data_IF_053376231100
#
_entry.id   IF_053376231100
#
_cell.length_a   1.000
_cell.length_b   1.000
_cell.length_c   1.000
_cell.angle_alpha   90.00
_cell.angle_beta   90.00
_cell.angle_gamma   90.00
#
_symmetry.space_group_name_H-M   'P 1'
#
loop_
_entity.id
_entity.type
_entity.pdbx_description
1 polymer ?
#
# COMPACT_ATOMS: atom_id res chain seq x y z
N UNK A 1 -9.26 -22.81 17.93
CA UNK A 1 -8.64 -22.59 16.88
C UNK A 1 -7.67 -21.14 16.37
N UNK A 2 -6.79 -21.42 15.69
CA UNK A 2 -5.98 -21.00 14.97
C UNK A 2 -5.90 -19.24 14.48
N UNK A 3 -5.61 -18.61 14.99
CA UNK A 3 -5.33 -16.99 14.27
C UNK A 3 -4.58 -17.26 12.72
N UNK A 4 -5.31 -15.86 11.85
CA UNK A 4 -4.81 -16.33 10.65
C UNK A 4 -3.20 -16.39 10.80
N UNK A 5 -2.62 -15.79 11.27
CA UNK A 5 -1.19 -15.34 11.68
C UNK A 5 -0.76 -17.16 11.58
N UNK A 6 -1.29 -17.21 12.71
CA UNK A 6 -1.02 -19.22 13.07
C UNK A 6 -1.11 -20.08 12.37
N UNK A 7 -2.15 -19.48 11.47
CA UNK A 7 -2.56 -20.71 10.35
C UNK A 7 -1.25 -20.16 8.90
N UNK A 8 -0.97 -19.06 8.59
CA UNK A 8 0.06 -19.02 7.68
C UNK A 8 1.10 -19.52 8.09
N UNK A 9 1.61 -19.38 9.62
CA UNK A 9 3.15 -20.38 9.82
C UNK A 9 2.65 -22.14 9.70
N UNK A 10 1.55 -22.36 9.87
CA UNK A 10 1.56 -23.65 9.69
C UNK A 10 1.31 -24.14 8.02
N UNK A 11 0.91 -23.06 7.06
CA UNK A 11 1.59 -23.80 5.82
C UNK A 11 2.65 -23.26 5.45
N UNK A 12 3.44 -22.21 5.75
CA UNK A 12 5.09 -22.47 5.13
C UNK A 12 6.02 -23.65 5.67
N UNK A 13 5.58 -24.07 6.92
CA UNK A 13 6.42 -25.45 7.98
C UNK A 13 5.93 -26.82 7.18
N UNK A 14 4.30 -26.61 5.66
CA UNK A 14 3.88 -27.58 5.26
C UNK A 14 5.11 -27.61 3.88
N UNK A 15 5.43 -26.36 3.53
CA UNK A 15 6.44 -26.26 2.37
C UNK A 15 7.90 -26.72 2.58
N UNK A 16 8.37 -26.29 3.84
CA UNK A 16 9.67 -26.98 4.47
C UNK A 16 9.44 -28.72 4.48
N UNK A 17 8.40 -29.09 4.92
CA UNK A 17 8.56 -30.49 4.81
C UNK A 17 8.70 -31.09 4.13
N UNK A 18 7.77 -30.77 3.45
CA UNK A 18 7.61 -31.13 1.26
C UNK A 18 8.96 -30.81 0.80
N UNK A 19 9.93 -29.75 1.25
CA UNK A 19 11.15 -29.73 1.19
C UNK A 19 12.03 -30.79 1.60
N UNK A 20 11.89 -30.98 3.08
CA UNK A 20 12.50 -31.85 3.37
C UNK A 20 12.62 -33.33 3.00
N UNK A 21 11.68 -34.00 2.70
CA UNK A 21 11.25 -35.03 1.60
C UNK A 21 12.36 -34.65 0.65
N UNK A 22 11.70 -34.05 -0.40
CA UNK A 22 13.16 -34.12 -1.53
C UNK A 22 14.06 -33.92 -1.71
N UNK A 23 14.87 -33.16 -0.58
CA UNK A 23 16.29 -32.63 -0.64
C UNK A 23 16.69 -33.57 0.29
N UNK A 24 16.32 -34.60 1.53
CA UNK A 24 17.13 -35.05 2.28
C UNK A 24 16.48 -36.59 2.15
N UNK A 25 15.40 -36.68 1.59
CA UNK A 25 14.86 -38.38 1.55
C UNK A 25 14.07 -38.42 2.78
N UNK A 26 13.98 -37.48 3.55
CA UNK A 26 13.20 -37.95 5.17
C UNK A 26 11.93 -38.20 4.91
N UNK A 27 11.44 -39.09 5.51
CA UNK A 27 9.31 -39.30 5.83
C UNK A 27 9.04 -38.67 6.75
N UNK A 28 7.90 -38.91 6.57
CA UNK A 28 7.17 -38.18 7.90
C UNK A 28 7.26 -38.60 9.36
N UNK A 29 7.72 -39.68 9.31
CA UNK A 29 8.03 -40.64 10.35
C UNK A 29 8.80 -40.11 10.93
N UNK A 30 10.29 -40.06 10.17
CA UNK A 30 11.22 -39.26 10.58
C UNK A 30 11.49 -37.66 11.09
N UNK A 31 10.84 -37.05 10.38
CA UNK A 31 10.26 -35.42 10.88
C UNK A 31 9.92 -35.87 12.50
N UNK A 32 8.37 -36.72 12.49
CA UNK A 32 7.70 -37.20 14.04
C UNK A 32 8.92 -37.20 14.63
N UNK A 33 9.87 -37.71 14.39
CA UNK A 33 10.78 -38.74 14.84
C UNK A 33 11.49 -37.61 16.06
N UNK A 34 12.41 -36.54 14.99
CA UNK A 34 12.78 -35.43 15.24
C UNK A 34 12.24 -34.08 15.75
N UNK A 35 11.12 -34.07 16.30
CA UNK A 35 10.49 -33.09 16.53
C UNK A 35 9.66 -33.84 17.79
N UNK A 36 9.84 -34.95 18.60
CA UNK A 36 9.33 -35.49 19.46
C UNK A 36 7.52 -35.64 19.62
N UNK A 37 7.24 -35.46 18.54
CA UNK A 37 6.19 -35.41 18.08
C UNK A 37 4.67 -36.50 17.49
N UNK A 38 3.97 -37.61 17.57
CA UNK A 38 3.21 -38.02 16.72
C UNK A 38 2.78 -37.35 15.89
N UNK A 39 2.67 -38.60 14.36
CA UNK A 39 2.07 -37.92 13.32
C UNK A 39 0.63 -37.41 12.91
N UNK A 40 -0.02 -38.23 14.59
CA UNK A 40 -1.85 -37.03 14.54
C UNK A 40 -1.31 -35.70 14.62
N UNK A 41 -0.32 -35.62 15.20
CA UNK A 41 -0.39 -34.12 16.44
C UNK A 41 0.09 -33.19 15.07
N UNK A 42 1.47 -33.69 14.36
CA UNK A 42 2.03 -33.18 13.09
C UNK A 42 1.06 -32.96 12.06
N UNK A 43 -0.54 -33.54 11.77
CA UNK A 43 -1.50 -33.10 11.08
C UNK A 43 -2.46 -32.46 11.65
N UNK A 44 -2.81 -32.01 12.76
CA UNK A 44 -3.23 -31.35 13.52
C UNK A 44 -2.64 -30.00 13.87
N UNK A 45 -1.58 -29.88 13.66
CA UNK A 45 -0.93 -28.37 13.17
C UNK A 45 -0.66 -28.16 11.77
N UNK A 46 -0.97 -28.73 10.87
CA UNK A 46 -0.81 -28.36 9.67
C UNK A 46 -2.30 -28.25 8.95
N UNK A 47 -2.93 -29.05 9.13
CA UNK A 47 -4.22 -28.73 9.25
C UNK A 47 -5.16 -27.26 10.03
N UNK A 48 -4.12 -26.76 10.61
CA UNK A 48 -4.40 -25.63 11.25
C UNK A 48 -5.54 -25.95 12.72
N UNK A 49 -5.74 -27.25 13.02
CA UNK A 49 -6.56 -28.49 14.05
C UNK A 49 -6.10 -27.23 15.77
N UNK A 50 -4.47 -26.93 15.59
CA UNK A 50 -3.74 -26.48 16.66
C UNK A 50 -2.74 -25.79 16.72
N UNK A 51 -2.38 -24.76 17.28
CA UNK A 51 -1.23 -24.08 16.95
C UNK A 51 -0.14 -24.94 17.46
N UNK A 52 1.25 -24.34 17.08
CA UNK A 52 2.61 -24.88 17.21
C UNK A 52 3.09 -24.54 18.19
N UNK A 53 3.56 -25.58 19.21
CA UNK A 53 4.30 -25.10 20.56
C UNK A 53 5.44 -24.37 20.04
N UNK A 54 6.27 -23.54 20.64
CA UNK A 54 7.34 -22.85 20.53
C UNK A 54 8.25 -23.63 20.66
N UNK A 55 8.72 -25.20 21.41
CA UNK A 55 9.68 -25.97 21.75
C UNK A 55 9.34 -26.78 20.97
N UNK A 56 8.46 -27.15 19.61
CA UNK A 56 8.28 -27.63 18.25
C UNK A 56 8.56 -27.18 17.24
N UNK A 57 8.53 -25.65 17.40
CA UNK A 57 9.29 -24.62 16.34
C UNK A 57 10.62 -24.41 16.48
N UNK A 58 11.01 -24.69 17.29
CA UNK A 58 12.65 -24.17 17.84
C UNK A 58 13.06 -25.59 16.79
N UNK A 59 12.81 -26.43 17.65
CA UNK A 59 13.23 -28.03 16.94
C UNK A 59 13.26 -28.50 15.45
N UNK A 60 11.97 -27.34 14.41
CA UNK A 60 11.81 -27.48 13.63
C UNK A 60 12.86 -26.58 12.74
N UNK A 61 12.95 -25.71 13.50
CA UNK A 61 13.79 -24.62 13.28
C UNK A 61 15.24 -25.16 13.00
N UNK A 62 15.86 -26.13 13.88
CA UNK A 62 17.05 -26.74 13.67
C UNK A 62 17.02 -27.53 13.10
N UNK A 63 16.15 -28.47 12.72
CA UNK A 63 15.68 -29.40 11.53
C UNK A 63 16.06 -28.91 10.51
N UNK A 64 15.21 -28.07 9.76
CA UNK A 64 15.60 -27.05 8.30
C UNK A 64 16.72 -26.29 8.70
N UNK A 65 17.57 -26.53 9.59
CA UNK A 65 19.03 -25.34 9.50
C UNK A 65 18.66 -23.58 9.08
N UNK A 66 17.34 -23.26 9.13
CA UNK A 66 16.38 -22.20 9.50
C UNK A 66 16.45 -21.36 10.69
N UNK A 67 16.62 -19.72 10.82
CA UNK A 67 16.24 -19.40 12.13
C UNK A 67 14.81 -19.37 12.43
N UNK A 68 14.29 -19.71 13.66
CA UNK A 68 13.20 -19.42 13.99
C UNK A 68 12.29 -18.37 13.74
N UNK A 69 13.06 -17.60 13.00
CA UNK A 69 12.60 -16.09 13.16
C UNK A 69 12.13 -15.90 11.49
N UNK A 70 12.68 -16.75 11.03
CA UNK A 70 12.30 -17.04 9.27
C UNK A 70 11.25 -17.87 9.07
N UNK A 71 10.75 -18.50 10.34
CA UNK A 71 9.76 -19.37 10.05
C UNK A 71 8.65 -18.64 10.33
N UNK A 72 8.94 -17.73 11.64
CA UNK A 72 7.98 -16.65 12.10
C UNK A 72 7.12 -14.97 11.76
N UNK A 73 8.58 -14.82 11.09
CA UNK A 73 8.23 -13.24 10.51
C UNK A 73 8.88 -13.37 9.57
N UNK A 74 8.11 -12.87 8.52
CA UNK A 74 7.77 -12.42 6.84
C UNK A 74 9.55 -12.41 6.06
N UNK A 75 8.88 -13.28 4.94
CA UNK A 75 9.25 -13.41 3.60
C UNK A 75 10.69 -13.04 2.91
N UNK A 76 11.41 -12.01 3.93
CA UNK A 76 12.85 -11.64 3.63
C UNK A 76 14.11 -12.40 3.21
N UNK A 77 13.86 -13.58 4.53
CA UNK A 77 14.71 -15.12 4.36
C UNK A 77 14.96 -15.98 3.75
N UNK A 78 13.18 -16.10 2.96
CA UNK A 78 13.46 -16.96 1.72
C UNK A 78 14.18 -16.50 0.81
N UNK A 79 14.25 -15.48 0.46
CA UNK A 79 14.89 -14.67 -0.87
C UNK A 79 16.90 -14.60 -0.40
N UNK A 80 17.13 -15.12 0.53
CA UNK A 80 18.18 -15.54 0.80
C UNK A 80 18.79 -16.53 0.50
N UNK A 81 17.91 -17.89 0.24
CA UNK A 81 18.16 -19.08 0.27
C UNK A 81 18.16 -19.61 -1.25
N UNK A 82 18.01 -18.65 -2.10
CA UNK A 82 17.95 -18.53 -3.42
C UNK A 82 18.74 -17.60 -4.32
N UNK A 83 20.26 -17.67 -4.55
CA UNK A 83 20.61 -16.83 -5.27
C UNK A 83 20.82 -17.37 -6.81
N UNK A 84 21.30 -18.19 -7.08
CA UNK A 84 21.28 -18.25 -8.21
C UNK A 84 20.79 -18.79 -9.60
N UNK A 85 19.25 -17.99 -9.79
CA UNK A 85 18.66 -17.84 -10.92
C UNK A 85 17.97 -16.50 -10.69
N UNK A 86 18.49 -15.47 -10.01
CA UNK A 86 17.84 -13.74 -10.53
C UNK A 86 19.11 -13.41 -11.57
N UNK A 87 19.16 -13.89 -12.60
CA UNK A 87 19.07 -13.22 -14.05
C UNK A 87 18.55 -12.82 -14.53
N UNK A 88 17.41 -11.60 -14.09
CA UNK A 88 16.37 -11.30 -14.86
C UNK A 88 16.05 -10.03 -13.86
N UNK A 89 16.04 -8.65 -14.36
CA UNK A 89 16.11 -7.49 -14.04
C UNK A 89 14.95 -6.98 -13.11
N UNK A 90 14.24 -7.84 -12.68
CA UNK A 90 13.27 -8.20 -11.93
C UNK A 90 12.74 -7.94 -10.86
N UNK A 91 13.64 -8.40 -10.09
CA UNK A 91 13.65 -9.16 -8.23
C UNK A 91 14.24 -7.63 -7.88
N UNK A 92 14.95 -6.80 -8.74
CA UNK A 92 15.52 -5.48 -8.15
C UNK A 92 14.36 -4.47 -7.64
N UNK A 93 13.38 -4.60 -9.12
CA UNK A 93 11.56 -3.58 -9.02
C UNK A 93 10.85 -4.63 -7.50
N UNK A 94 11.33 -5.85 -7.53
CA UNK A 94 10.31 -6.17 -6.50
C UNK A 94 10.89 -5.78 -5.75
N UNK A 95 12.24 -5.86 -5.08
CA UNK A 95 12.74 -5.83 -4.07
C UNK A 95 12.33 -4.00 -3.70
N UNK A 96 12.55 -3.70 -4.56
CA UNK A 96 12.57 -1.57 -4.53
C UNK A 96 10.97 -1.43 -4.23
N UNK A 97 9.80 -2.39 -4.85
CA UNK A 97 8.17 -2.31 -4.54
C UNK A 97 7.74 -3.31 -2.96
N UNK A 98 8.83 -4.02 -2.68
CA UNK A 98 8.59 -5.02 -1.38
C UNK A 98 9.01 -4.37 -0.30
N UNK A 99 10.15 -3.04 -0.26
CA UNK A 99 10.92 -2.49 0.88
C UNK A 99 9.90 -0.67 0.72
N UNK A 100 9.08 -0.59 -0.29
CA UNK A 100 7.84 0.73 -0.23
C UNK A 100 6.82 -0.14 0.94
N UNK A 101 7.14 -0.98 1.68
CA UNK A 101 5.48 -1.91 1.92
C UNK A 101 5.11 -0.98 3.60
N UNK A 102 5.52 -0.13 4.14
CA UNK A 102 4.93 0.62 5.14
C UNK A 102 3.93 1.91 4.13
N UNK A 103 2.53 2.13 4.34
CA UNK A 103 1.87 3.20 3.64
C UNK A 103 2.56 4.15 3.72
N UNK A 104 2.95 4.84 5.05
CA UNK A 104 3.67 5.78 5.61
C UNK A 104 4.70 6.30 4.75
N UNK A 105 6.07 5.25 4.53
CA UNK A 105 6.69 5.49 3.37
C UNK A 105 6.66 5.73 2.29
N UNK A 106 5.71 5.07 1.61
CA UNK A 106 5.35 4.87 0.48
C UNK A 106 4.75 6.44 0.07
N UNK A 107 4.00 6.90 1.10
CA UNK A 107 3.31 8.31 0.87
C UNK A 107 4.35 9.68 0.79
N UNK A 108 5.54 9.20 1.97
CA UNK A 108 7.24 9.80 2.08
C UNK A 108 7.81 10.08 0.69
N UNK A 109 8.12 8.74 0.25
CA UNK A 109 8.42 9.10 -1.16
C UNK A 109 7.96 9.36 -2.52
N UNK A 110 6.74 9.31 -2.37
CA UNK A 110 5.68 10.08 -3.43
C UNK A 110 5.85 11.90 -3.24
N UNK A 111 6.12 12.31 -1.84
CA UNK A 111 5.66 13.39 -1.50
C UNK A 111 7.38 13.73 -1.87
N UNK A 112 8.21 13.29 -1.62
CA UNK A 112 9.85 13.62 -1.91
C UNK A 112 9.89 13.81 -3.39
N UNK A 113 9.08 12.84 -4.11
CA UNK A 113 9.07 12.67 -5.31
C UNK A 113 8.78 14.15 -6.43
N UNK A 114 7.71 14.34 -5.77
CA UNK A 114 6.91 15.38 -6.28
C UNK A 114 7.75 17.12 -5.91
N UNK A 115 8.02 16.99 -4.80
CA UNK A 115 8.55 17.80 -4.48
C UNK A 115 10.14 18.21 -5.53
N UNK A 116 10.82 17.05 -5.33
CA UNK A 116 11.77 17.22 -7.09
C UNK A 116 10.67 17.62 -8.13
N UNK A 117 10.03 17.34 -8.51
CA UNK A 117 9.30 17.62 -9.62
C UNK A 117 8.80 19.01 -10.10
N UNK A 118 8.53 19.82 -9.16
CA UNK A 118 8.49 20.81 -8.02
C UNK A 118 9.82 21.89 -8.27
N UNK A 119 10.50 21.37 -8.19
CA UNK A 119 11.94 22.06 -8.57
C UNK A 119 12.36 22.04 -9.91
N UNK A 120 11.54 20.87 -10.22
CA UNK A 120 12.35 20.62 -12.16
C UNK A 120 11.49 21.50 -13.05
N UNK A 121 10.41 21.86 -12.68
CA UNK A 121 9.27 22.46 -12.89
C UNK A 121 9.52 24.35 -12.93
N UNK A 122 10.20 24.47 -12.22
CA UNK A 122 10.07 26.26 -12.06
C UNK A 122 10.76 26.96 -13.67
N UNK A 123 10.90 26.82 -14.19
CA UNK A 123 10.92 27.54 -15.14
C UNK A 123 9.18 27.55 -16.19
N UNK A 124 8.18 26.58 -15.52
CA UNK A 124 7.11 26.45 -16.74
C UNK A 124 5.90 26.75 -15.42
N UNK A 125 5.66 27.86 -15.27
CA UNK A 125 4.40 28.49 -14.39
C UNK A 125 3.38 27.50 -14.57
N UNK A 126 3.30 27.03 -15.40
CA UNK A 126 1.68 26.55 -15.67
C UNK A 126 1.76 24.91 -14.45
N UNK A 127 3.36 23.96 -15.50
CA UNK A 127 3.17 22.66 -14.46
C UNK A 127 3.52 22.99 -13.20
N UNK A 128 4.25 24.30 -12.91
CA UNK A 128 4.78 24.56 -11.76
C UNK A 128 4.00 23.92 -10.70
N UNK A 129 2.68 25.14 -11.36
CA UNK A 129 1.32 25.24 -10.47
C UNK A 129 0.81 23.74 -10.30
N UNK A 130 0.37 23.24 -11.70
CA UNK A 130 0.17 21.90 -11.45
C UNK A 130 0.80 20.64 -10.13
N UNK A 131 1.91 20.86 -9.95
CA UNK A 131 2.60 19.87 -9.70
C UNK A 131 2.76 20.54 -8.33
N UNK A 132 2.68 21.61 -7.67
CA UNK A 132 2.50 22.40 -6.43
C UNK A 132 0.96 21.80 -5.82
N UNK A 133 -0.09 21.96 -6.82
CA UNK A 133 -1.52 21.53 -6.05
C UNK A 133 -1.24 20.19 -5.48
N UNK A 134 -0.37 18.93 -6.43
CA UNK A 134 -0.43 17.90 -6.06
C UNK A 134 0.97 18.06 -4.47
N UNK A 135 1.44 18.60 -4.43
CA UNK A 135 2.77 18.77 -3.83
C UNK A 135 2.11 19.19 -2.23
N UNK A 136 0.64 20.29 -2.05
CA UNK A 136 0.25 20.79 -1.02
C UNK A 136 -0.23 19.42 -0.52
N UNK A 137 -1.85 18.54 -1.01
CA UNK A 137 -2.28 17.74 -1.20
C UNK A 137 -1.41 16.76 -0.17
N UNK A 138 -0.53 15.90 -0.98
CA UNK A 138 0.21 14.82 -0.15
C UNK A 138 1.36 15.55 1.04
N UNK A 139 1.64 16.63 1.30
CA UNK A 139 2.42 17.17 2.44
C UNK A 139 1.49 17.13 3.28
N UNK A 140 -0.52 17.55 3.21
CA UNK A 140 -1.17 17.33 3.97
C UNK A 140 -1.52 16.00 4.35
N UNK A 141 -1.41 15.10 3.33
CA UNK A 141 -1.75 13.56 3.56
C UNK A 141 -0.66 13.08 4.56
N UNK A 142 0.44 13.30 4.37
CA UNK A 142 1.50 12.82 5.30
C UNK A 142 1.08 13.56 6.85
N UNK A 143 0.62 14.81 6.96
CA UNK A 143 0.71 15.39 8.23
C UNK A 143 0.07 14.47 8.96
N UNK A 144 -1.17 14.53 8.18
CA UNK A 144 -2.81 13.56 8.87
C UNK A 144 -2.33 12.56 9.44
N UNK A 145 -1.99 11.53 8.26
CA UNK A 145 -1.05 10.75 8.59
C UNK A 145 -0.51 10.27 9.98
N UNK A 146 0.41 10.86 9.85
CA UNK A 146 1.68 11.19 11.16
C UNK A 146 0.64 11.48 12.47
N UNK A 147 -0.41 12.66 11.73
CA UNK A 147 -1.43 13.11 13.07
C UNK A 147 -2.19 12.34 13.72
N UNK A 148 -3.14 10.85 12.71
CA UNK A 148 -4.05 9.81 12.70
C UNK A 148 -2.81 8.83 14.25
N UNK A 149 -1.94 8.67 13.61
CA UNK A 149 -0.91 7.59 14.30
C UNK A 149 -0.95 7.88 15.45
N UNK A 150 -0.02 9.31 15.61
CA UNK A 150 0.18 9.56 16.87
C UNK A 150 -0.55 10.53 18.19
N UNK A 151 -2.01 10.39 17.39
CA UNK A 151 -2.88 11.55 18.51
C UNK A 151 -4.13 10.97 18.35
N UNK A 152 -4.59 10.17 17.32
CA UNK A 152 -5.75 9.60 16.94
C UNK A 152 -6.13 8.04 17.55
N UNK A 153 -5.01 7.24 16.87
CA UNK A 153 -5.57 5.56 17.04
C UNK A 153 -5.00 5.74 18.26
N UNK A 154 -4.09 6.09 19.15
CA UNK A 154 -4.06 5.60 20.68
C UNK A 154 -4.71 5.99 21.75
N UNK A 155 -5.86 6.57 20.82
CA UNK A 155 -6.97 7.27 21.91
C UNK A 155 -8.14 6.55 21.52
N UNK A 156 -8.29 6.07 20.28
CA UNK A 156 -9.76 5.69 19.52
C UNK A 156 -9.85 4.26 20.31
N UNK A 157 -10.83 4.23 20.51
CA UNK A 157 -11.52 2.72 21.60
C UNK A 157 -11.65 1.56 20.74
N UNK A 158 -11.78 1.57 19.12
CA UNK A 158 -11.18 0.59 18.57
C UNK A 158 -11.31 0.86 17.18
N UNK A 159 -10.90 -0.64 16.19
CA UNK A 159 -10.38 0.10 14.67
C UNK A 159 -11.84 0.33 13.74
N UNK A 160 -12.84 0.38 14.27
CA UNK A 160 -13.90 0.79 13.40
C UNK A 160 -13.73 2.85 13.16
N UNK A 161 -13.52 3.13 14.18
CA UNK A 161 -13.55 4.51 14.60
C UNK A 161 -11.60 5.01 13.77
N UNK A 162 -11.11 3.99 14.29
CA UNK A 162 -9.44 4.65 13.39
C UNK A 162 -9.68 4.62 12.27
N UNK A 163 -10.37 3.58 11.29
CA UNK A 163 -10.99 3.45 9.92
C UNK A 163 -11.83 4.36 9.30
N UNK A 164 -12.58 5.09 10.32
CA UNK A 164 -13.91 6.03 9.92
C UNK A 164 -12.94 7.61 9.99
N UNK A 165 -11.98 7.61 10.49
CA UNK A 165 -11.08 9.29 10.91
C UNK A 165 -10.16 8.65 9.65
N UNK A 166 -9.67 7.67 9.36
CA UNK A 166 -8.54 7.35 7.91
C UNK A 166 -9.38 7.52 6.80
N UNK A 167 -10.57 7.07 6.48
CA UNK A 167 -10.87 7.07 5.22
C UNK A 167 -11.76 8.54 5.28
N UNK A 168 -12.57 9.06 6.46
CA UNK A 168 -13.06 10.15 5.92
C UNK A 168 -12.04 11.28 5.35
N UNK A 169 -10.48 11.83 5.92
CA UNK A 169 -9.98 12.68 6.02
C UNK A 169 -9.19 12.42 4.58
N UNK A 170 -8.88 11.39 3.90
CA UNK A 170 -8.23 10.64 2.63
C UNK A 170 -9.34 11.39 1.71
N UNK A 171 -10.46 10.76 1.91
CA UNK A 171 -11.79 11.21 0.92
C UNK A 171 -11.83 13.05 1.00
N UNK A 172 -11.62 13.29 2.01
CA UNK A 172 -11.79 15.00 2.26
C UNK A 172 -10.77 15.25 0.98
N UNK A 173 -9.38 14.82 1.67
CA UNK A 173 -8.28 15.25 0.61
C UNK A 173 -8.38 15.07 -1.08
N UNK A 174 -8.94 14.03 -1.11
CA UNK A 174 -8.90 13.39 -2.87
C UNK A 174 -10.04 14.38 -3.22
N UNK A 175 -11.21 14.79 -2.32
CA UNK A 175 -12.32 16.22 -2.76
C UNK A 175 -11.87 17.25 -2.81
N UNK A 176 -10.37 17.56 -1.64
CA UNK A 176 -10.00 18.63 -1.68
C UNK A 176 -9.14 18.96 -3.27
N UNK A 177 -8.66 17.56 -3.61
CA UNK A 177 -7.48 17.60 -4.68
C UNK A 177 -8.54 18.03 -5.83
N UNK A 178 -9.45 17.76 -5.95
CA UNK A 178 -10.28 17.47 -7.44
C UNK A 178 -10.80 18.74 -7.10
N UNK A 179 -11.00 19.81 -6.23
CA UNK A 179 -11.42 21.17 -6.14
C UNK A 179 -10.40 22.00 -6.58
N UNK A 180 -8.88 21.76 -5.99
CA UNK A 180 -7.85 22.14 -6.31
C UNK A 180 -7.61 22.26 -8.02
N UNK A 181 -7.88 21.10 -8.30
CA UNK A 181 -7.25 21.03 -9.82
C UNK A 181 -8.94 21.73 -10.69
N UNK A 182 -10.13 21.48 -10.24
CA UNK A 182 -11.07 22.02 -11.14
C UNK A 182 -11.28 23.93 -11.19
N UNK A 183 -10.65 24.31 -10.25
CA UNK A 183 -10.60 25.89 -9.97
C UNK A 183 -8.89 26.17 -10.09
N UNK A 184 -8.43 25.03 -10.54
CA UNK A 184 -6.64 25.98 -10.58
C UNK A 184 -6.05 27.25 -11.23
N UNK A 185 -7.52 27.75 -12.07
CA UNK A 185 -6.61 28.98 -13.08
C UNK A 185 -7.04 30.07 -12.30
N UNK A 186 -7.89 29.74 -11.25
CA UNK A 186 -8.92 30.96 -10.59
C UNK A 186 -7.77 30.87 -9.10
N UNK A 187 -6.91 29.87 -8.71
CA UNK A 187 -5.99 29.95 -7.63
C UNK A 187 -4.68 30.36 -8.60
N UNK A 188 -4.55 29.90 -9.18
CA UNK A 188 -3.39 30.44 -9.92
C UNK A 188 -2.88 32.13 -10.46
N UNK A 189 -4.07 32.41 -11.03
CA UNK A 189 -4.22 34.00 -11.26
C UNK A 189 -4.00 34.79 -9.73
N UNK A 190 -4.67 34.19 -8.51
CA UNK A 190 -4.39 34.61 -7.38
C UNK A 190 -3.38 34.89 -6.69
N UNK A 191 -2.39 33.59 -6.98
CA UNK A 191 -1.01 33.55 -6.68
C UNK A 191 -0.29 34.53 -7.50
N UNK A 192 -0.18 34.21 -8.99
CA UNK A 192 0.50 35.12 -9.81
C UNK A 192 -0.02 36.43 -9.80
N UNK A 193 -1.26 36.98 -9.12
CA UNK A 193 -1.72 38.50 -9.82
C UNK A 193 -1.93 38.79 -11.31
N UNK A 194 -1.68 37.20 -11.92
CA UNK A 194 -2.18 38.05 -13.36
C UNK A 194 -1.04 37.95 -14.02
N UNK A 195 0.37 37.86 -13.61
CA UNK A 195 1.65 38.21 -14.06
C UNK A 195 2.22 37.49 -14.98
N UNK A 196 1.82 36.21 -15.22
CA UNK A 196 1.78 35.28 -15.85
C UNK A 196 0.88 34.75 -16.84
N UNK A 197 1.13 34.90 -17.89
CA UNK A 197 0.34 34.64 -19.17
C UNK A 197 0.29 32.88 -19.79
N UNK A 198 1.42 32.27 -19.00
CA UNK A 198 1.38 30.86 -18.74
C UNK A 198 0.57 29.71 -18.31
N UNK A 199 0.03 30.57 -17.24
CA UNK A 199 -0.99 29.92 -16.04
C UNK A 199 -2.07 29.81 -16.87
N UNK A 200 -2.55 30.60 -17.90
CA UNK A 200 -3.82 30.43 -18.75
C UNK A 200 -3.93 29.26 -19.29
N UNK A 201 -2.56 28.94 -19.83
CA UNK A 201 -2.40 27.72 -20.83
C UNK A 201 -3.24 26.84 -20.58
N UNK A 202 -4.22 26.09 -21.23
CA UNK A 202 -4.43 24.92 -21.07
C UNK A 202 -3.96 23.42 -20.66
N UNK A 203 -3.38 23.19 -19.83
CA UNK A 203 -2.37 22.05 -19.25
C UNK A 203 -3.15 19.95 -20.28
N UNK A 204 -2.60 19.61 -21.57
CA UNK A 204 -3.09 18.34 -21.55
C UNK A 204 -3.26 17.50 -20.94
N UNK A 205 -2.38 17.31 -19.38
CA UNK A 205 -2.73 16.76 -18.39
C UNK A 205 -3.47 16.91 -17.16
N UNK A 206 -4.27 18.01 -17.54
CA UNK A 206 -5.42 18.21 -16.78
C UNK A 206 -6.30 17.33 -16.75
N UNK A 207 -7.38 17.09 -17.92
CA UNK A 207 -8.43 16.10 -17.39
C UNK A 207 -7.84 14.74 -16.81
N UNK A 208 -6.97 14.27 -17.76
CA UNK A 208 -6.54 12.82 -17.22
C UNK A 208 -6.00 13.23 -15.61
N UNK A 209 -5.42 13.93 -14.96
CA UNK A 209 -5.42 14.72 -13.67
C UNK A 209 -6.56 14.43 -13.00
N UNK A 210 -7.46 15.01 -13.72
CA UNK A 210 -8.64 15.19 -12.85
C UNK A 210 -9.62 13.95 -12.52
N UNK A 211 -9.38 13.09 -13.75
CA UNK A 211 -10.17 11.80 -14.07
C UNK A 211 -9.33 11.04 -12.67
N UNK A 212 -7.89 10.85 -12.73
CA UNK A 212 -7.68 9.91 -11.63
C UNK A 212 -7.80 10.59 -10.41
N UNK A 213 -7.65 11.72 -10.04
CA UNK A 213 -8.38 12.38 -8.50
C UNK A 213 -9.64 11.73 -8.37
N UNK A 214 -10.29 11.46 -9.19
CA UNK A 214 -11.94 11.09 -9.25
C UNK A 214 -11.89 9.82 -9.19
N UNK A 215 -11.55 8.74 -9.63
CA UNK A 215 -11.33 7.48 -8.82
C UNK A 215 -10.53 7.29 -7.75
N UNK A 216 -9.37 8.34 -6.91
CA UNK A 216 -9.09 8.40 -5.77
C UNK A 216 -10.22 8.49 -5.41
N UNK A 217 -10.79 9.64 -5.16
CA UNK A 217 -12.05 9.54 -4.54
C UNK A 217 -12.98 8.82 -4.03
N UNK A 218 -13.25 8.18 -5.25
CA UNK A 218 -14.45 7.17 -5.49
C UNK A 218 -14.03 5.92 -4.73
N UNK A 219 -12.60 5.55 -4.59
CA UNK A 219 -11.90 4.86 -3.77
C UNK A 219 -12.27 4.79 -2.46
N UNK A 220 -11.61 5.97 -1.93
CA UNK A 220 -11.90 6.09 0.07
C UNK A 220 -13.49 6.28 -0.01
N UNK A 221 -14.25 6.56 -0.87
CA UNK A 221 -15.66 6.63 -0.44
C UNK A 221 -16.25 5.37 -0.54
N UNK A 222 -15.38 4.23 -0.97
CA UNK A 222 -16.01 2.99 -1.06
C UNK A 222 -15.87 2.32 -0.15
N UNK A 223 -14.23 2.26 0.34
CA UNK A 223 -13.55 2.25 1.43
C UNK A 223 -13.98 3.01 2.66
N UNK A 224 -14.69 3.94 2.93
CA UNK A 224 -15.26 4.12 4.09
C UNK A 224 -16.79 3.35 4.20
N UNK A 225 -17.67 3.61 3.21
CA UNK A 225 -18.27 2.76 2.91
C UNK A 225 -18.74 1.04 3.28
N UNK A 226 -17.61 0.59 2.68
CA UNK A 226 -17.67 -0.57 2.88
C UNK A 226 -17.31 -0.88 4.81
N UNK A 227 -16.31 -0.28 5.47
CA UNK A 227 -15.79 -0.09 6.83
C UNK A 227 -17.77 0.11 7.49
N UNK A 228 -18.68 0.85 7.27
CA UNK A 228 -19.46 1.06 7.92
C UNK A 228 -20.16 -0.15 7.74
N UNK A 229 -20.70 -0.39 6.82
CA UNK A 229 -21.43 -1.80 6.31
C UNK A 229 -20.85 -2.85 6.91
N UNK A 230 -20.03 -3.26 7.29
CA UNK A 230 -18.93 -4.44 8.09
C UNK A 230 -19.35 -3.83 9.49
N UNK A 231 -19.30 -2.73 9.92
CA UNK A 231 -19.64 -2.70 11.34
C UNK A 231 -20.82 -1.85 11.59
N UNK A 232 -21.98 -2.28 11.12
CA UNK A 232 -23.41 -1.70 10.72
C UNK A 232 -23.78 -2.66 12.57
N UNK A 233 -23.12 -3.68 12.84
CA UNK A 233 -23.75 -4.19 14.78
C UNK A 233 -23.38 -2.52 15.27
N UNK A 234 -22.19 -1.81 15.16
CA UNK A 234 -22.22 -0.87 16.13
C UNK A 234 -23.05 0.29 15.85
N UNK A 235 -23.59 0.49 14.90
CA UNK A 235 -24.81 1.16 14.05
C UNK A 235 -25.72 0.58 15.42
N UNK A 236 -26.07 -0.09 15.60
CA UNK A 236 -27.39 -0.68 16.69
C UNK A 236 -28.33 -1.97 16.32
N UNK A 237 -27.30 -2.50 14.50
CA UNK A 237 -28.39 -3.32 13.67
C UNK A 237 -27.83 -4.42 14.69
N UNK A 238 -28.58 -5.63 14.52
CA UNK A 238 -28.95 -6.86 15.02
C UNK A 238 -27.43 -7.54 14.67
N UNK A 239 -26.96 -8.50 15.30
CA UNK A 239 -25.82 -9.25 14.86
C UNK A 239 -26.18 -9.84 13.82
N UNK A 240 -26.84 -10.92 13.61
CA UNK A 240 -27.29 -12.37 13.10
C UNK A 240 -27.39 -11.15 11.76
N UNK A 241 -27.95 -10.59 11.22
CA UNK A 241 -28.49 -9.94 10.16
C UNK A 241 -27.27 -9.21 9.47
N UNK A 242 -25.92 -8.35 10.41
CA UNK A 242 -24.70 -8.33 10.16
C UNK A 242 -23.84 -9.27 9.74
N UNK A 243 -23.88 -10.04 9.71
CA UNK A 243 -22.86 -11.72 10.02
C UNK A 243 -22.30 -11.45 8.31
N UNK A 244 -23.33 -11.35 7.27
CA UNK A 244 -23.01 -11.68 5.86
C UNK A 244 -22.54 -10.21 5.04
N UNK A 245 -22.48 -9.31 5.62
CA UNK A 245 -21.49 -8.06 5.26
C UNK A 245 -20.13 -8.11 6.01
N UNK A 246 -20.27 -8.79 7.08
CA UNK A 246 -18.07 -9.01 7.33
C UNK A 246 -17.48 -9.84 6.74
N UNK A 247 -17.79 -10.30 5.35
CA UNK A 247 -17.19 -10.25 4.30
C UNK A 247 -16.90 -9.93 3.31
N UNK A 248 -17.42 -8.50 3.17
CA UNK A 248 -17.50 -7.52 2.34
C UNK A 248 -16.28 -6.90 2.68
N UNK A 249 -14.82 -7.19 2.28
CA UNK A 249 -14.00 -6.59 2.40
C UNK A 249 -12.80 -6.16 1.11
N UNK A 250 -13.60 -6.27 0.34
CA UNK A 250 -12.70 -5.53 -1.03
C UNK A 250 -11.74 -4.23 -1.19
N UNK A 251 -12.48 -3.50 -0.90
CA UNK A 251 -11.57 -1.79 -0.61
C UNK A 251 -11.63 -1.86 0.24
N UNK A 252 -11.33 -2.51 1.85
CA UNK A 252 -10.96 -2.21 2.77
C UNK A 252 -9.78 -2.82 2.89
N UNK A 253 -9.56 -4.65 2.36
CA UNK A 253 -8.23 -5.52 2.39
C UNK A 253 -6.81 -4.57 1.26
N UNK A 254 -7.96 -4.22 -0.01
CA UNK A 254 -6.95 -3.47 -0.74
C UNK A 254 -6.54 -2.21 -0.95
N UNK A 255 -7.48 -1.14 -0.32
CA UNK A 255 -7.28 0.45 -0.01
C UNK A 255 -5.77 0.66 -0.60
N UNK A 256 -4.59 0.20 -0.06
CA UNK A 256 -3.68 0.93 -0.53
C UNK A 256 -2.97 0.59 -1.99
N UNK A 257 -3.32 -0.97 -2.51
CA UNK A 257 -2.91 -1.37 -3.67
C UNK A 257 -3.79 -0.89 -4.99
N UNK A 258 -4.84 -0.23 -4.82
CA UNK A 258 -5.87 0.70 -5.38
C UNK A 258 -5.48 1.89 -5.18
N UNK A 259 -4.66 2.41 -4.25
CA UNK A 259 -4.37 4.35 -4.36
C UNK A 259 -3.01 3.90 -5.07
N UNK A 260 -2.11 3.03 -4.54
CA UNK A 260 -0.96 2.84 -5.12
C UNK A 260 -0.67 3.22 -7.07
N UNK A 261 -1.10 2.61 -7.47
CA UNK A 261 -1.22 2.85 -8.64
C UNK A 261 -1.33 3.90 -9.74
N UNK A 262 -2.60 4.34 -8.87
CA UNK A 262 -3.44 5.69 -9.36
C UNK A 262 -2.05 7.02 -8.81
N UNK A 263 -1.92 6.73 -8.07
CA UNK A 263 -1.06 7.96 -6.83
C UNK A 263 0.10 7.89 -8.06
N UNK A 264 1.27 6.81 -8.36
CA UNK A 264 2.55 6.85 -9.05
C UNK A 264 1.73 6.84 -10.48
N UNK A 265 0.82 7.18 -11.34
CA UNK A 265 0.22 7.43 -12.42
C UNK A 265 0.02 8.77 -12.53
N UNK A 266 -0.25 9.18 -11.27
CA UNK A 266 -0.69 10.45 -11.03
C UNK A 266 0.65 11.14 -11.49
N UNK A 267 1.85 10.89 -10.07
CA UNK A 267 3.09 11.50 -10.46
C UNK A 267 3.71 11.66 -12.24
N UNK A 268 3.52 10.34 -12.85
CA UNK A 268 3.84 9.77 -13.93
C UNK A 268 3.46 10.98 -15.18
N UNK A 269 2.01 11.29 -15.13
CA UNK A 269 1.09 12.53 -16.06
C UNK A 269 1.67 13.86 -15.58
N UNK A 270 1.94 13.74 -14.24
CA UNK A 270 2.74 15.32 -14.38
C UNK A 270 4.08 15.19 -14.74
N UNK A 271 5.21 14.52 -15.10
CA UNK A 271 5.81 14.56 -14.83
C UNK A 271 6.04 14.73 -16.86
N UNK A 272 5.35 13.52 -17.14
CA UNK A 272 4.85 13.58 -19.22
C UNK A 272 5.01 15.34 -19.35
N UNK A 273 3.39 15.55 -18.69
CA UNK A 273 3.61 17.00 -18.98
C UNK A 273 4.45 18.70 -19.12
N UNK A 274 5.07 18.19 -18.12
CA UNK A 274 6.43 18.57 -17.74
C UNK A 274 7.76 18.60 -18.92
N UNK A 275 7.92 17.34 -19.75
CA UNK A 275 8.62 16.58 -20.73
C UNK A 275 8.38 17.42 -21.78
N UNK A 276 6.35 17.57 -21.87
CA UNK A 276 5.98 17.55 -23.21
C UNK A 276 6.09 19.39 -23.14
N UNK A 277 6.18 20.28 -22.45
CA UNK A 277 6.26 21.12 -22.63
C UNK A 277 7.97 21.94 -22.69
N UNK A 278 8.38 21.26 -22.05
CA UNK A 278 10.04 21.50 -22.56
C UNK A 278 10.61 21.03 -24.24
N UNK A 279 10.00 19.97 -24.20
CA UNK A 279 10.18 20.17 -25.59
C UNK A 279 10.03 20.90 -26.88
N UNK A 280 8.64 21.11 -26.58
CA UNK A 280 8.00 22.29 -27.61
C UNK A 280 8.28 23.53 -27.36
N UNK A 281 9.18 23.90 -26.09
CA UNK A 281 9.69 25.17 -26.15
C UNK A 281 11.28 25.13 -26.81
N UNK A 282 11.70 24.02 -27.11
CA UNK A 282 13.09 23.86 -27.35
C UNK A 282 13.33 23.43 -28.75
N UNK A 283 12.09 23.06 -29.90
CA UNK A 283 11.66 23.57 -31.01
C UNK A 283 11.61 24.66 -31.53
N UNK A 284 12.37 25.37 -32.28
CA UNK A 284 12.98 26.45 -32.77
C UNK A 284 11.46 27.06 -33.78
N UNK A 285 10.81 27.73 -33.39
CA UNK A 285 9.59 28.11 -34.43
C UNK A 285 10.70 28.35 -35.51
N UNK A 286 10.51 27.13 -36.52
CA UNK A 286 10.96 27.25 -37.89
C UNK A 286 9.99 27.75 -39.01
N UNK A 287 9.67 29.30 -38.51
CA UNK A 287 8.93 30.19 -39.70
C UNK A 287 9.63 30.78 -40.73
#
# INVERSE_FOLDING_TARGET
MQTPEEYEVSQRIGLLIKGLKHKRGMSREDICRHLGIGMRTLDNYLNGVSSFKLGTLMKFADLCRVKLADILDDTEALSRLYPDNMKDKGSILTLLFGSLATAMLFESITLFLLIMLLCYSHKDKNNQCMVAIFVVIYALSNAFGYWLKYFVFPTAANNFIQNVYAFSINLALSLFLLFLIKYRMKFAVLITRGRSSEVFEKSLVEAPLYFLALILAVVDFCALIENFIRNLDRLGMDEEKVKIFWELTFFYDYYEYLKAPLMLLSIALLYAGVLARKSNMQQPQSA
#
